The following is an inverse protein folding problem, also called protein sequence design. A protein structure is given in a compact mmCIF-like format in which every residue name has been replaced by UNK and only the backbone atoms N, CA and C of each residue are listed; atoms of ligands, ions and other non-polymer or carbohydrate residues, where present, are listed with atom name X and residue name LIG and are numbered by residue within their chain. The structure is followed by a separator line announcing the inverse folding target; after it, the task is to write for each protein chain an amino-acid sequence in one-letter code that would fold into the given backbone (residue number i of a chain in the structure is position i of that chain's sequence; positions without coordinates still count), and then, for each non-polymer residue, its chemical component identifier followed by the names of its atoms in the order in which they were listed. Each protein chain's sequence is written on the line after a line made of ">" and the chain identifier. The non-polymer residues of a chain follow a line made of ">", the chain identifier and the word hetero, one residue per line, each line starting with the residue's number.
data_IF_006025868280
#
_entry.id   IF_006025868280
#
_cell.length_a   1.000
_cell.length_b   1.000
_cell.length_c   1.000
_cell.angle_alpha   90.00
_cell.angle_beta   90.00
_cell.angle_gamma   90.00
#
_symmetry.space_group_name_H-M   'P 1'
#
loop_
_entity.id
_entity.type
_entity.pdbx_description
1 polymer ?
#
# COMPACT_ATOMS: atom_id res chain seq x y z
N UNK A 1 -23.58 -2.64 10.13
CA UNK A 1 -21.96 -3.24 10.08
C UNK A 1 -20.99 -1.72 10.83
N UNK A 2 -20.86 -0.83 9.96
CA UNK A 2 -20.25 0.27 10.25
C UNK A 2 -20.54 1.06 11.79
N UNK A 3 -19.69 1.33 12.17
CA UNK A 3 -19.39 2.20 13.46
C UNK A 3 -20.31 3.64 13.56
N UNK A 4 -20.86 3.53 14.86
CA UNK A 4 -22.08 5.02 14.94
C UNK A 4 -21.06 6.11 13.97
N UNK A 5 -19.93 6.50 14.94
CA UNK A 5 -19.28 7.73 14.28
C UNK A 5 -19.25 7.54 12.45
N UNK A 6 -18.96 6.92 12.04
CA UNK A 6 -18.93 6.61 10.66
C UNK A 6 -19.29 6.73 9.53
N UNK A 7 -20.84 6.00 9.83
CA UNK A 7 -22.27 5.72 9.36
C UNK A 7 -22.41 6.69 8.37
N UNK A 8 -22.34 7.88 8.66
CA UNK A 8 -22.96 8.85 7.40
C UNK A 8 -21.89 9.42 6.93
N UNK A 9 -20.54 8.95 6.93
CA UNK A 9 -19.71 9.21 5.49
C UNK A 9 -19.40 8.05 5.15
N UNK A 10 -19.25 6.67 5.52
CA UNK A 10 -18.76 5.51 5.17
C UNK A 10 -17.69 4.86 6.01
N UNK A 11 -17.85 3.54 5.74
CA UNK A 11 -16.56 2.50 6.00
C UNK A 11 -15.40 3.43 5.31
N UNK A 12 -14.74 3.18 6.63
CA UNK A 12 -12.89 3.49 6.78
C UNK A 12 -12.33 1.96 5.88
N UNK A 13 -11.65 2.81 4.77
CA UNK A 13 -10.73 1.38 4.05
C UNK A 13 -9.56 1.73 3.92
N UNK A 14 -8.66 1.40 4.50
CA UNK A 14 -7.65 1.07 4.53
C UNK A 14 -6.71 0.48 3.36
N UNK A 15 -4.97 1.00 2.82
CA UNK A 15 -4.69 0.34 1.41
C UNK A 15 -3.40 0.79 1.98
N UNK A 16 -2.70 -0.50 2.43
CA UNK A 16 -1.22 -0.26 2.59
C UNK A 16 -0.89 -0.04 0.98
N UNK A 17 0.29 0.62 1.16
CA UNK A 17 1.54 0.67 -0.26
C UNK A 17 2.45 -0.33 0.27
N UNK A 18 3.48 0.14 -0.56
CA UNK A 18 5.28 -0.76 0.06
C UNK A 18 5.79 -0.65 1.01
N UNK A 19 6.93 -0.77 1.32
CA UNK A 19 8.05 0.14 2.18
C UNK A 19 8.22 1.12 1.94
N UNK A 20 8.17 1.94 0.51
CA UNK A 20 8.85 3.24 -0.04
C UNK A 20 7.86 3.97 -0.17
N UNK A 21 6.75 3.57 -0.71
CA UNK A 21 5.85 4.33 -1.29
C UNK A 21 4.32 4.51 -0.45
N UNK A 22 3.36 5.31 -0.76
CA UNK A 22 2.19 5.88 0.50
C UNK A 22 1.31 5.10 0.29
N UNK A 23 0.86 4.96 1.60
CA UNK A 23 -0.60 4.57 2.13
C UNK A 23 -1.72 5.31 2.09
N UNK A 24 -2.80 4.53 1.32
CA UNK A 24 -4.19 5.53 1.55
C UNK A 24 -5.49 5.01 2.43
N UNK A 25 -5.70 6.12 3.00
CA UNK A 25 -7.52 6.01 3.86
C UNK A 25 -8.21 6.28 2.52
N UNK A 26 -9.20 5.18 2.49
CA UNK A 26 -10.36 5.58 1.66
C UNK A 26 -11.84 5.45 2.28
N UNK A 27 -13.05 5.72 1.75
CA UNK A 27 -14.08 5.36 2.11
C UNK A 27 -15.21 4.79 1.32
N UNK A 28 -15.89 3.46 1.93
CA UNK A 28 -16.68 2.78 1.04
C UNK A 28 -18.03 3.54 0.49
N UNK A 29 -18.13 3.42 -0.56
CA UNK A 29 -19.94 4.00 -0.96
C UNK A 29 -20.85 2.77 -1.33
N UNK A 30 -21.90 3.55 -1.54
CA UNK A 30 -22.69 2.81 -1.97
C UNK A 30 -23.26 2.25 -3.41
N UNK A 31 -22.03 2.27 -4.19
CA UNK A 31 -21.57 1.99 -5.94
C UNK A 31 -20.98 0.87 -5.52
N UNK A 32 -20.20 0.92 -4.57
CA UNK A 32 -19.47 -0.71 -3.83
C UNK A 32 -20.65 -1.72 -3.86
N UNK A 33 -21.45 -1.62 -4.23
CA UNK A 33 -22.79 -2.63 -4.21
C UNK A 33 -22.08 -3.57 -5.56
N UNK A 34 -21.64 -3.05 -6.87
CA UNK A 34 -21.14 -3.15 -8.14
C UNK A 34 -20.13 -4.88 -7.78
N UNK A 35 -19.50 -4.38 -6.76
CA UNK A 35 -18.53 -5.06 -5.98
C UNK A 35 -18.67 -6.35 -5.02
N UNK A 36 -19.72 -6.14 -4.25
CA UNK A 36 -20.76 -6.78 -3.11
C UNK A 36 -19.72 -6.07 -1.87
N UNK A 37 -19.61 -4.96 -2.04
CA UNK A 37 -19.22 -4.13 -0.63
C UNK A 37 -17.47 -4.17 -0.90
N UNK A 38 -17.09 -4.60 -2.34
CA UNK A 38 -15.53 -4.61 -2.52
C UNK A 38 -14.95 -3.59 -2.77
N UNK A 39 -13.55 -3.72 -2.53
CA UNK A 39 -12.75 -2.68 -3.30
C UNK A 39 -11.10 -3.49 -3.18
N UNK A 40 -10.16 -2.51 -3.27
CA UNK A 40 -8.39 -2.86 -3.45
C UNK A 40 -7.92 -2.61 -1.85
N UNK A 41 -6.91 -3.57 -2.01
CA UNK A 41 -6.46 -3.91 -0.70
C UNK A 41 -4.66 -3.44 -0.42
N UNK A 42 -4.15 -3.06 -1.97
CA UNK A 42 -3.22 -2.91 -1.88
C UNK A 42 -3.00 -2.28 -3.40
N UNK A 43 -1.13 -2.22 -3.65
CA UNK A 43 -0.77 -1.85 -4.39
C UNK A 43 -0.55 -3.68 -5.46
N UNK A 44 -1.11 -4.55 -5.06
CA UNK A 44 -0.27 -6.04 -5.32
C UNK A 44 1.30 -5.88 -6.47
N UNK A 45 1.39 -7.37 -5.86
CA UNK A 45 2.71 -7.56 -7.11
C UNK A 45 3.20 -7.64 -8.41
N UNK A 46 4.38 -7.06 -9.16
CA UNK A 46 4.32 -7.46 -10.18
C UNK A 46 5.50 -8.70 -10.24
N UNK A 47 6.16 -8.79 -9.20
CA UNK A 47 7.26 -9.89 -9.15
C UNK A 47 7.53 -10.80 -8.24
N UNK A 48 7.65 -12.45 -8.33
CA UNK A 48 7.75 -12.95 -7.57
C UNK A 48 9.04 -12.93 -6.60
N UNK A 49 8.56 -13.12 -4.70
CA UNK A 49 9.99 -13.19 -4.06
C UNK A 49 11.08 -13.28 -4.88
N UNK A 50 10.98 -14.84 -4.72
CA UNK A 50 12.42 -15.04 -5.61
C UNK A 50 13.42 -14.48 -6.61
N UNK A 51 12.19 -13.81 -7.28
CA UNK A 51 12.77 -13.29 -8.89
C UNK A 51 13.53 -11.66 -8.17
N UNK A 52 12.44 -11.18 -6.98
CA UNK A 52 12.79 -9.96 -6.24
C UNK A 52 14.52 -10.18 -5.62
N UNK A 53 14.24 -11.24 -5.13
CA UNK A 53 16.00 -11.58 -4.19
C UNK A 53 17.06 -11.73 -5.72
N UNK A 54 16.82 -11.95 -6.56
CA UNK A 54 17.65 -12.51 -7.42
C UNK A 54 18.10 -11.10 -7.68
N UNK A 55 17.37 -10.06 -8.18
CA UNK A 55 17.28 -8.42 -8.80
C UNK A 55 18.13 -7.81 -7.86
N UNK A 56 17.48 -7.27 -6.80
CA UNK A 56 17.56 -6.38 -5.66
C UNK A 56 18.42 -7.09 -4.42
N UNK A 57 19.47 -5.80 -3.64
CA UNK A 57 20.21 -6.52 -2.97
C UNK A 57 19.62 -5.03 -2.02
N UNK A 58 19.06 -6.23 -0.91
CA UNK A 58 18.27 -5.49 0.43
C UNK A 58 18.77 -4.23 1.38
N UNK A 59 20.57 -4.08 1.22
CA UNK A 59 21.29 -3.07 1.94
C UNK A 59 20.99 -2.18 0.79
N UNK A 60 21.36 -2.09 -0.50
CA UNK A 60 20.90 -1.01 -1.51
C UNK A 60 19.35 -0.47 -1.20
N UNK A 61 18.04 -1.54 -1.05
CA UNK A 61 17.13 -0.56 -0.94
C UNK A 61 17.09 -0.34 0.36
N UNK A 62 17.41 -0.58 1.54
CA UNK A 62 17.65 0.34 2.84
C UNK A 62 18.21 1.23 2.38
N UNK A 63 19.23 2.22 1.74
CA UNK A 63 20.22 3.01 1.45
C UNK A 63 19.10 3.80 0.70
N UNK A 64 18.07 3.19 -0.19
CA UNK A 64 17.60 4.24 -0.98
C UNK A 64 16.17 4.36 -0.22
N UNK A 65 15.43 3.78 0.44
CA UNK A 65 15.10 4.07 1.71
C UNK A 65 15.23 5.89 2.62
N UNK A 66 16.59 5.12 3.42
CA UNK A 66 17.13 6.39 4.18
C UNK A 66 17.15 7.71 3.55
N UNK A 67 17.59 7.56 1.81
CA UNK A 67 18.08 9.00 0.89
C UNK A 67 16.55 9.45 0.72
N UNK A 68 15.60 8.78 0.53
CA UNK A 68 13.90 9.27 1.18
C UNK A 68 13.30 9.76 1.80
N UNK A 69 14.33 9.36 2.99
CA UNK A 69 13.99 10.23 4.64
C UNK A 69 13.23 8.99 5.66
N UNK A 70 13.37 7.54 4.33
CA UNK A 70 12.36 6.87 5.66
C UNK A 70 13.72 5.56 6.31
N UNK A 71 12.83 5.41 7.81
CA UNK A 71 14.06 5.13 8.62
C UNK A 71 13.28 3.11 7.55
N UNK A 72 14.79 2.79 7.86
CA UNK A 72 14.22 1.37 7.61
C UNK A 72 14.92 0.21 8.62
N UNK A 73 14.43 -0.34 8.88
CA UNK A 73 14.89 -1.56 10.23
C UNK A 73 14.20 -3.15 9.58
N UNK A 74 14.75 -3.75 8.67
CA UNK A 74 14.32 -4.89 8.69
C UNK A 74 14.73 -6.20 9.82
N UNK A 75 14.42 -7.25 9.69
CA UNK A 75 14.71 -8.65 10.52
C UNK A 75 16.38 -9.41 9.80
N UNK A 76 15.74 -9.01 8.18
CA UNK A 76 17.09 -9.34 7.57
C UNK A 76 17.40 -8.70 6.08
N UNK A 77 18.00 -8.33 5.45
CA UNK A 77 18.12 -7.91 4.00
C UNK A 77 17.84 -8.89 3.35
N UNK A 78 17.48 -10.04 3.32
CA UNK A 78 16.72 -10.98 2.60
C UNK A 78 15.18 -10.39 2.46
N UNK A 79 14.51 -10.35 3.39
CA UNK A 79 13.48 -9.88 3.74
C UNK A 79 13.12 -8.58 2.77
N UNK A 80 14.57 -7.23 3.07
CA UNK A 80 14.06 -6.48 2.63
C UNK A 80 14.47 -6.53 0.95
N UNK A 81 15.31 -7.74 0.35
CA UNK A 81 14.85 -7.62 -0.88
C UNK A 81 13.83 -8.24 -1.42
N UNK A 82 13.19 -8.97 -0.86
CA UNK A 82 12.01 -9.68 -1.26
C UNK A 82 9.91 -8.49 -1.39
N UNK A 83 10.81 -7.72 -0.77
CA UNK A 83 9.93 -6.47 -0.43
C UNK A 83 10.33 -4.99 -1.08
N UNK A 84 10.93 -5.13 -2.01
CA UNK A 84 11.65 -3.97 -2.79
C UNK A 84 10.38 -3.19 -3.64
N UNK A 85 10.15 -2.12 -3.36
CA UNK A 85 8.78 -0.70 -4.21
C UNK A 85 8.73 -1.52 -5.36
N UNK A 86 9.86 -1.51 -6.23
CA UNK A 86 9.80 -1.83 -7.27
C UNK A 86 8.79 -3.63 -7.76
N UNK A 87 8.81 -4.22 -6.96
CA UNK A 87 7.92 -5.94 -6.87
C UNK A 87 6.95 -4.91 -6.64
N UNK A 88 6.07 -4.22 -6.49
CA UNK A 88 4.57 -4.41 -6.46
C UNK A 88 4.42 -2.83 -7.74
N UNK A 89 3.49 -2.75 -7.88
CA UNK A 89 2.54 -2.09 -8.62
C UNK A 89 2.52 -0.45 -8.20
N UNK A 90 2.26 0.50 -8.59
CA UNK A 90 1.39 1.84 -8.13
C UNK A 90 0.49 2.02 -7.23
N UNK A 91 0.95 1.80 -6.15
CA UNK A 91 -0.66 2.01 -5.46
C UNK A 91 -1.36 3.26 -5.68
N UNK A 92 -0.82 4.56 -5.58
CA UNK A 92 -1.50 5.69 -6.08
C UNK A 92 -1.94 5.14 -7.68
N UNK A 93 -1.87 4.72 -8.64
CA UNK A 93 -2.56 4.06 -9.52
C UNK A 93 -3.98 2.88 -9.39
N UNK A 94 -3.69 2.33 -8.35
CA UNK A 94 -4.57 1.30 -8.14
C UNK A 94 -5.94 2.23 -7.36
N UNK A 95 -5.14 3.47 -6.18
CA UNK A 95 -6.55 3.75 -5.98
C UNK A 95 -6.96 4.87 -6.58
N UNK A 96 -6.48 5.55 -7.83
CA UNK A 96 -6.83 6.07 -8.56
C UNK A 96 -7.99 5.39 -8.96
N UNK A 97 -7.90 3.90 -9.73
CA UNK A 97 -8.97 3.50 -10.35
C UNK A 97 -10.19 2.96 -9.59
N UNK A 98 -10.29 2.43 -8.13
CA UNK A 98 -11.21 2.24 -7.44
C UNK A 98 -11.99 3.44 -7.39
N UNK A 99 -11.38 4.56 -7.29
CA UNK A 99 -11.36 5.53 -6.72
C UNK A 99 -12.78 6.76 -8.34
N UNK A 100 -12.05 6.11 -9.32
CA UNK A 100 -12.52 6.93 -10.43
C UNK A 100 -14.02 5.90 -10.63
N UNK A 101 -14.10 4.65 -10.47
CA UNK A 101 -14.78 4.03 -10.54
C UNK A 101 -16.33 4.04 -9.42
N UNK A 102 -15.90 5.07 -8.31
CA UNK A 102 -16.77 5.08 -7.39
C UNK A 102 -17.11 4.26 -5.78
N UNK A 103 -16.75 3.13 -6.56
CA UNK A 103 -16.56 1.90 -5.29
C UNK A 103 -15.50 2.35 -4.00
N UNK A 104 -14.48 3.09 -4.02
CA UNK A 104 -14.09 3.75 -2.61
C UNK A 104 -13.89 5.17 -3.10
N UNK A 105 -13.69 6.04 -2.14
CA UNK A 105 -13.23 7.38 -2.57
C UNK A 105 -11.89 7.71 -1.52
N UNK A 106 -11.37 8.04 -2.09
CA UNK A 106 -10.16 8.89 -1.46
C UNK A 106 -10.26 10.28 -0.14
N UNK A 107 -9.51 9.64 0.97
CA UNK A 107 -9.75 10.72 2.26
C UNK A 107 -8.61 10.91 2.48
N UNK A 108 -7.63 10.38 2.75
CA UNK A 108 -6.15 11.45 3.15
C UNK A 108 -4.94 9.98 2.31
N UNK A 109 -3.57 10.53 2.44
CA UNK A 109 -2.76 9.97 1.37
C UNK A 109 -1.56 9.79 2.53
N UNK A 110 -0.91 8.81 3.24
CA UNK A 110 0.29 8.84 3.66
C UNK A 110 1.53 8.87 3.51
N UNK A 111 2.55 9.59 3.84
CA UNK A 111 3.64 8.78 3.32
C UNK A 111 5.04 8.40 5.03
N UNK A 112 5.51 7.15 4.39
CA UNK A 112 6.15 6.42 5.19
C UNK A 112 7.23 7.55 6.08
N UNK A 113 7.28 7.43 7.51
CA UNK A 113 8.83 8.29 7.96
C UNK A 113 9.85 6.81 8.40
N UNK A 114 9.38 5.75 8.31
CA UNK A 114 9.99 4.77 8.80
C UNK A 114 9.49 3.21 9.06
N UNK A 115 9.80 2.19 8.54
CA UNK A 115 9.39 1.11 8.13
C UNK A 115 10.34 -0.28 8.87
N UNK A 116 9.67 -0.77 9.87
CA UNK A 116 9.92 -2.20 10.27
C UNK A 116 9.44 -3.64 9.73
N UNK A 117 10.62 -4.45 9.32
CA UNK A 117 10.35 -5.21 8.54
C UNK A 117 10.66 -6.17 8.43
N UNK A 118 9.85 -7.73 9.53
CA UNK A 118 9.93 -8.83 9.84
C UNK A 118 10.05 -10.11 8.77
#
# INVERSE_FOLDING_TARGET
>A
EVPLKYRNIGQPVIIPGDMGTESYLLKGTEQSEETFGSTCHGAGRVMSRTAAKKRWRGEEIGRNLERKGIYAHPASWSVMAEESPDAYKDVGQVVAVTHGAGISLKVARMVPLGVVKG
#
